data_IF_514173793255
#
_entry.id   IF_514173793255
#
_cell.length_a   1.000
_cell.length_b   1.000
_cell.length_c   1.000
_cell.angle_alpha   90.00
_cell.angle_beta   90.00
_cell.angle_gamma   90.00
#
_symmetry.space_group_name_H-M   'P 1'
#
loop_
_entity.id
_entity.type
_entity.pdbx_description
1 polymer ?
#
# COMPACT_ATOMS: atom_id res chain seq x y z
N UNK A 1 14.44 -8.25 27.85
CA UNK A 1 15.77 -7.27 26.75
C UNK A 1 15.89 -8.01 25.48
N UNK A 2 15.27 -7.04 24.36
CA UNK A 2 15.19 -7.37 22.84
C UNK A 2 16.95 -7.18 22.48
N UNK A 3 17.99 -7.49 22.06
CA UNK A 3 18.98 -6.75 21.95
C UNK A 3 18.77 -6.40 20.33
N UNK A 4 19.70 -5.32 19.36
CA UNK A 4 19.97 -4.35 18.53
C UNK A 4 20.09 -5.45 17.42
N UNK A 5 19.28 -6.46 17.09
CA UNK A 5 19.63 -7.35 15.45
C UNK A 5 18.81 -6.86 14.70
N UNK A 6 18.41 -5.42 14.77
CA UNK A 6 17.85 -5.19 13.04
C UNK A 6 18.37 -4.10 12.56
N UNK A 7 19.68 -3.79 12.27
CA UNK A 7 20.18 -2.51 12.26
C UNK A 7 21.49 -2.19 11.50
N UNK A 8 21.80 -3.85 10.91
CA UNK A 8 22.66 -4.47 10.18
C UNK A 8 21.72 -6.05 9.53
N UNK A 9 21.88 -5.60 8.26
CA UNK A 9 21.51 -6.99 7.29
C UNK A 9 22.00 -7.74 6.81
N UNK A 10 22.60 -8.96 7.29
CA UNK A 10 24.41 -9.48 7.16
C UNK A 10 24.62 -10.79 6.48
N UNK A 11 23.60 -11.39 5.68
CA UNK A 11 24.23 -12.91 5.15
C UNK A 11 23.23 -12.93 4.02
N UNK A 12 21.79 -13.16 3.62
CA UNK A 12 21.31 -13.84 2.46
C UNK A 12 20.61 -12.58 1.36
N UNK A 13 20.78 -11.28 2.03
CA UNK A 13 20.73 -9.97 1.29
C UNK A 13 21.63 -9.87 0.89
N UNK A 14 23.09 -10.24 1.58
CA UNK A 14 24.53 -9.21 1.06
C UNK A 14 24.60 -10.50 -0.36
N UNK A 15 24.18 -11.80 -0.18
CA UNK A 15 24.44 -12.78 -1.16
C UNK A 15 23.59 -12.32 -2.27
N UNK A 16 22.12 -12.31 -2.27
CA UNK A 16 21.40 -12.11 -3.41
C UNK A 16 22.16 -10.83 -4.26
N UNK A 17 22.26 -9.55 -3.19
CA UNK A 17 23.33 -8.37 -3.84
C UNK A 17 24.34 -8.52 -4.77
N UNK A 18 25.12 -9.60 -3.85
CA UNK A 18 26.70 -10.00 -4.81
C UNK A 18 26.09 -10.32 -5.85
N UNK A 19 25.54 -11.80 -5.57
CA UNK A 19 24.73 -12.28 -6.97
C UNK A 19 24.46 -11.65 -8.38
N UNK A 20 22.83 -10.19 -7.56
CA UNK A 20 22.80 -9.31 -9.02
C UNK A 20 23.91 -8.33 -9.53
N UNK A 21 24.99 -8.04 -8.37
CA UNK A 21 26.34 -7.06 -9.30
C UNK A 21 27.10 -7.98 -9.71
N UNK A 22 27.37 -9.13 -9.68
CA UNK A 22 28.24 -10.31 -9.96
C UNK A 22 27.57 -10.69 -11.05
N UNK A 23 26.25 -10.60 -11.39
CA UNK A 23 25.31 -10.69 -12.79
C UNK A 23 24.75 -9.58 -13.75
N UNK A 24 25.59 -7.87 -13.56
CA UNK A 24 25.80 -7.00 -14.21
C UNK A 24 24.18 -5.94 -13.83
N UNK A 25 23.55 -6.88 -13.03
CA UNK A 25 22.82 -5.87 -12.68
C UNK A 25 22.90 -4.92 -11.79
N UNK A 26 22.39 -3.38 -11.78
CA UNK A 26 22.88 -2.52 -11.10
C UNK A 26 21.64 -2.43 -10.00
N UNK A 27 22.30 -1.93 -8.80
CA UNK A 27 21.88 -2.23 -7.50
C UNK A 27 21.95 -1.23 -6.53
N UNK A 28 21.49 -0.66 -5.91
CA UNK A 28 20.85 0.47 -5.21
C UNK A 28 20.61 0.38 -4.12
N UNK A 29 21.34 0.37 -2.68
CA UNK A 29 20.16 0.22 -1.64
C UNK A 29 19.59 1.49 -0.98
N UNK A 30 18.64 1.76 -0.22
CA UNK A 30 17.61 2.49 0.45
C UNK A 30 18.60 2.54 2.01
N UNK A 31 19.65 3.18 2.01
CA UNK A 31 20.73 3.01 3.28
C UNK A 31 20.46 4.22 3.74
N UNK A 32 20.18 3.88 5.46
CA UNK A 32 20.18 4.43 6.04
C UNK A 32 21.05 4.92 6.69
N UNK A 33 22.40 4.32 6.80
CA UNK A 33 23.71 4.15 7.72
C UNK A 33 24.99 4.04 7.10
N UNK A 34 25.22 4.07 6.12
CA UNK A 34 26.40 4.03 5.81
C UNK A 34 27.36 5.29 5.73
N UNK A 35 28.47 4.69 5.44
CA UNK A 35 29.57 6.37 5.91
C UNK A 35 29.45 6.84 4.60
N UNK A 36 29.13 6.93 3.59
CA UNK A 36 28.61 7.84 2.48
C UNK A 36 27.77 8.56 2.16
N UNK A 37 26.77 8.71 3.00
CA UNK A 37 25.32 9.27 2.99
C UNK A 37 25.70 10.66 3.50
N UNK A 38 25.09 11.17 2.71
CA UNK A 38 24.96 12.87 2.27
C UNK A 38 24.14 13.48 3.51
N UNK A 39 23.98 14.67 4.52
CA UNK A 39 23.58 15.52 5.38
C UNK A 39 22.18 15.25 5.16
N UNK A 40 21.37 15.31 3.80
CA UNK A 40 20.39 15.05 3.51
C UNK A 40 19.33 13.80 3.31
N UNK A 41 20.62 12.62 3.85
CA UNK A 41 20.08 11.67 3.68
C UNK A 41 19.61 11.02 4.82
N UNK A 42 20.69 11.64 5.59
CA UNK A 42 20.01 11.14 7.18
C UNK A 42 19.27 12.10 8.07
N UNK A 43 18.41 12.77 7.44
CA UNK A 43 17.49 13.49 7.76
C UNK A 43 15.86 12.25 7.29
N UNK A 44 16.04 11.45 6.47
CA UNK A 44 15.16 10.64 5.33
C UNK A 44 15.11 9.35 6.36
N UNK A 45 15.80 9.29 7.64
CA UNK A 45 15.91 8.07 8.29
C UNK A 45 14.57 7.56 8.98
N UNK A 46 13.64 8.33 9.48
CA UNK A 46 12.20 7.78 9.45
C UNK A 46 11.69 7.59 8.49
N UNK A 47 11.61 7.72 7.02
CA UNK A 47 10.58 7.49 5.92
C UNK A 47 11.16 6.16 5.40
N UNK A 48 10.14 5.17 4.67
CA UNK A 48 10.68 4.04 4.12
C UNK A 48 10.12 4.02 2.56
N UNK A 49 10.92 4.01 1.56
CA UNK A 49 10.50 3.17 0.44
C UNK A 49 9.37 2.09 0.35
N UNK A 50 8.26 2.32 0.64
CA UNK A 50 6.90 0.82 0.69
C UNK A 50 6.35 0.80 -0.45
N UNK A 51 6.53 1.37 -1.99
CA UNK A 51 6.45 0.92 -2.99
C UNK A 51 6.87 -0.35 -3.43
N UNK A 52 5.94 -0.84 -3.89
CA UNK A 52 6.13 -2.52 -4.84
C UNK A 52 5.89 -2.15 -6.29
N UNK A 53 6.86 -2.14 -7.35
CA UNK A 53 6.97 -1.97 -8.36
C UNK A 53 8.00 -2.67 -9.66
N UNK A 54 7.48 -3.16 -10.80
CA UNK A 54 8.35 -3.94 -11.73
C UNK A 54 7.93 -3.30 -12.76
N UNK A 55 9.01 -2.63 -13.53
CA UNK A 55 8.81 -2.02 -14.90
C UNK A 55 9.54 -2.72 -15.82
N UNK A 56 9.25 -3.44 -17.37
CA UNK A 56 9.92 -4.11 -18.29
C UNK A 56 9.81 -3.08 -19.56
N UNK A 57 10.98 -2.90 -19.40
CA UNK A 57 11.45 -2.37 -20.81
C UNK A 57 11.11 -0.96 -21.00
N UNK A 58 10.47 -0.28 -20.01
CA UNK A 58 9.81 0.92 -20.09
C UNK A 58 8.12 1.04 -20.38
N UNK A 59 7.88 -0.46 -20.88
CA UNK A 59 6.33 -0.57 -21.99
C UNK A 59 5.48 -0.76 -21.17
N UNK A 60 5.95 -2.08 -19.95
CA UNK A 60 4.92 -3.10 -19.04
C UNK A 60 5.22 -2.37 -17.63
N UNK A 61 4.44 -2.19 -16.66
CA UNK A 61 4.91 -2.29 -15.40
C UNK A 61 3.49 -2.74 -14.50
N UNK A 62 3.80 -3.21 -13.28
CA UNK A 62 2.83 -3.61 -12.32
C UNK A 62 3.16 -2.75 -11.22
N UNK A 63 2.11 -2.55 -10.44
CA UNK A 63 1.95 -1.93 -9.11
C UNK A 63 1.09 -2.60 -8.59
N UNK A 64 1.45 -2.38 -6.89
CA UNK A 64 0.74 -3.32 -6.26
C UNK A 64 1.52 -3.18 -4.89
N UNK A 65 0.18 -4.34 -3.70
CA UNK A 65 1.60 -4.60 -2.22
C UNK A 65 1.88 -5.69 -2.40
N UNK A 66 2.06 -6.45 -3.71
CA UNK A 66 3.18 -8.07 -3.37
C UNK A 66 4.03 -7.54 -3.41
N UNK A 67 5.17 -7.94 -2.80
CA UNK A 67 6.68 -8.14 -2.83
C UNK A 67 7.37 -9.52 -2.93
N UNK A 68 7.82 -9.66 -3.95
CA UNK A 68 8.81 -10.41 -4.44
C UNK A 68 9.43 -11.53 -3.06
N UNK A 69 9.03 -12.73 -2.72
CA UNK A 69 9.51 -13.22 -1.41
C UNK A 69 9.85 -14.63 -2.19
N UNK A 70 11.41 -14.75 -0.95
CA UNK A 70 10.88 -16.60 -0.92
C UNK A 70 9.85 -17.08 -0.75
N UNK A 71 10.22 -18.77 -1.51
CA UNK A 71 9.29 -19.78 -0.95
C UNK A 71 9.01 -19.79 0.56
N UNK A 72 9.81 -19.78 0.81
CA UNK A 72 9.92 -19.98 2.72
C UNK A 72 9.08 -19.24 3.49
N UNK A 73 8.37 -17.85 2.77
CA UNK A 73 7.42 -17.27 3.48
C UNK A 73 6.14 -17.55 3.53
N UNK A 74 5.65 -16.79 4.50
CA UNK A 74 3.95 -17.30 4.46
C UNK A 74 3.86 -16.67 3.34
N UNK A 75 2.51 -17.41 2.61
CA UNK A 75 1.97 -16.22 1.67
C UNK A 75 1.23 -15.47 1.91
N UNK A 76 0.90 -14.78 0.97
CA UNK A 76 -0.07 -13.08 1.11
C UNK A 76 -0.94 -13.22 -0.09
N UNK A 77 -2.34 -13.13 0.40
CA UNK A 77 -2.84 -12.00 -0.42
C UNK A 77 -3.28 -10.94 -0.20
N UNK A 78 -2.93 -10.47 -1.94
CA UNK A 78 -1.86 -9.29 -2.34
C UNK A 78 -2.64 -9.36 -4.05
N UNK A 79 -1.89 -8.33 -4.28
CA UNK A 79 -2.70 -7.72 -5.88
C UNK A 79 -1.96 -6.81 -6.48
N UNK A 80 -1.09 -7.00 -7.60
CA UNK A 80 -0.66 -6.34 -8.40
C UNK A 80 -1.82 -5.94 -9.98
N UNK A 81 -1.52 -4.46 -10.20
CA UNK A 81 -2.11 -4.38 -11.35
C UNK A 81 -1.00 -4.21 -12.34
N UNK A 82 -1.34 -5.30 -13.51
CA UNK A 82 -0.55 -5.12 -15.21
C UNK A 82 -0.97 -3.54 -15.35
N UNK A 83 -0.33 -2.61 -15.97
CA UNK A 83 -0.20 -1.88 -16.67
C UNK A 83 0.85 -1.84 -18.07
N UNK A 84 0.10 -1.05 -18.59
CA UNK A 84 0.45 -0.41 -20.05
C UNK A 84 0.19 0.63 -20.73
N UNK A 85 1.38 1.37 -21.34
CA UNK A 85 0.52 2.68 -22.13
C UNK A 85 1.44 3.83 -21.12
N UNK A 86 0.69 5.12 -21.70
CA UNK A 86 1.42 6.07 -21.42
C UNK A 86 1.38 5.99 -19.69
N UNK A 87 1.07 5.75 -18.70
CA UNK A 87 1.02 5.84 -17.66
C UNK A 87 2.21 4.60 -16.69
N UNK A 88 2.88 3.92 -17.98
CA UNK A 88 4.08 3.72 -17.33
C UNK A 88 5.26 4.81 -17.32
N UNK A 89 5.20 5.66 -17.81
CA UNK A 89 6.37 6.66 -17.73
C UNK A 89 6.16 7.44 -16.28
N UNK A 90 5.09 7.31 -15.78
CA UNK A 90 5.04 8.27 -14.38
C UNK A 90 5.95 6.50 -13.49
N UNK A 91 5.31 5.57 -13.57
CA UNK A 91 5.96 4.06 -12.92
C UNK A 91 7.36 4.53 -12.99
N UNK A 92 7.92 4.25 -13.88
CA UNK A 92 9.07 4.60 -14.62
C UNK A 92 9.98 5.80 -14.42
N UNK A 93 9.46 6.75 -13.83
CA UNK A 93 9.88 8.09 -13.96
C UNK A 93 10.58 8.24 -12.20
N UNK A 94 9.22 7.43 -11.20
CA UNK A 94 9.03 7.35 -9.52
C UNK A 94 10.21 6.07 -9.35
N UNK A 95 10.25 5.22 -10.17
CA UNK A 95 11.25 4.44 -10.02
C UNK A 95 13.04 4.88 -9.99
N UNK A 96 13.04 5.27 -11.40
CA UNK A 96 14.02 6.08 -11.75
C UNK A 96 14.62 7.41 -10.57
N UNK A 97 13.55 8.06 -10.74
CA UNK A 97 13.87 9.06 -9.05
C UNK A 97 14.89 8.51 -7.86
N UNK A 98 13.80 7.67 -7.60
CA UNK A 98 14.30 6.74 -6.69
C UNK A 98 15.79 6.40 -6.28
N UNK A 99 16.18 5.45 -7.87
CA UNK A 99 17.60 5.30 -8.21
C UNK A 99 18.00 5.90 -7.94
N UNK A 100 18.13 7.89 -8.53
CA UNK A 100 19.24 8.10 -8.43
C UNK A 100 19.34 8.87 -7.09
N UNK A 101 18.32 9.12 -6.32
CA UNK A 101 18.04 9.68 -5.19
C UNK A 101 19.22 8.63 -4.32
N UNK A 102 18.68 7.32 -4.65
CA UNK A 102 19.78 6.12 -4.03
C UNK A 102 20.87 6.29 -4.10
N UNK A 103 21.76 7.18 -4.62
CA UNK A 103 23.24 6.92 -5.42
C UNK A 103 22.94 5.97 -6.57
N UNK A 104 22.40 5.84 -6.94
CA UNK A 104 22.10 5.59 -8.69
C UNK A 104 22.95 5.99 -9.55
N UNK A 105 23.63 5.64 -10.51
CA UNK A 105 24.11 6.29 -11.45
C UNK A 105 23.61 6.03 -12.66
N UNK A 106 22.65 6.78 -13.83
CA UNK A 106 22.70 6.80 -15.19
C UNK A 106 24.48 7.19 -15.82
N UNK A 107 24.61 6.25 -16.77
CA UNK A 107 25.62 6.59 -17.35
C UNK A 107 25.53 8.08 -18.16
N UNK A 108 26.62 8.42 -18.58
CA UNK A 108 26.92 10.23 -19.24
C UNK A 108 26.09 9.83 -20.72
N UNK A 109 24.49 9.91 -20.92
CA UNK A 109 24.69 9.45 -22.19
C UNK A 109 23.21 10.73 -22.62
N UNK A 110 23.20 11.55 -23.79
CA UNK A 110 22.31 12.36 -24.34
C UNK A 110 21.22 12.08 -23.74
N UNK A 111 20.68 13.06 -23.35
CA UNK A 111 19.03 13.14 -23.09
C UNK A 111 17.81 12.52 -24.15
N UNK A 112 18.29 12.41 -25.25
CA UNK A 112 17.70 11.71 -26.51
C UNK A 112 18.25 10.27 -25.93
N UNK A 113 19.15 9.44 -25.34
CA UNK A 113 19.30 7.87 -25.71
C UNK A 113 18.84 7.92 -23.76
N UNK A 114 18.59 8.47 -23.04
CA UNK A 114 17.78 8.58 -21.36
C UNK A 114 16.22 8.14 -22.13
N UNK A 115 15.56 9.20 -22.69
CA UNK A 115 14.22 9.04 -23.02
C UNK A 115 14.01 7.70 -23.78
N UNK A 116 14.86 7.22 -25.19
CA UNK A 116 14.54 6.37 -26.28
C UNK A 116 14.68 4.86 -25.24
N UNK A 117 15.86 4.82 -23.99
CA UNK A 117 15.77 3.79 -23.30
C UNK A 117 14.91 3.57 -22.55
N UNK A 118 14.05 4.43 -21.75
CA UNK A 118 13.39 4.35 -20.00
C UNK A 118 11.98 4.81 -20.54
N UNK A 119 11.89 5.97 -20.99
CA UNK A 119 10.52 6.36 -21.74
C UNK A 119 10.39 5.77 -23.55
N UNK A 120 10.41 4.89 -23.63
CA UNK A 120 10.21 4.31 -24.75
C UNK A 120 8.14 4.85 -25.22
N UNK A 121 8.15 5.26 -26.42
CA UNK A 121 6.81 5.85 -26.95
C UNK A 121 5.79 5.06 -27.21
N UNK A 122 4.88 4.84 -25.95
CA UNK A 122 3.67 4.44 -25.41
C UNK A 122 2.75 3.95 -27.13
N UNK A 123 2.54 2.75 -27.26
CA UNK A 123 1.93 2.31 -28.49
C UNK A 123 0.13 2.47 -27.93
N UNK A 124 -0.07 3.47 -29.25
CA UNK A 124 -1.34 4.00 -29.57
C UNK A 124 -2.52 2.92 -29.04
N UNK A 125 -3.41 3.31 -28.88
CA UNK A 125 -4.70 2.62 -28.41
C UNK A 125 -5.08 1.65 -27.27
N UNK A 126 -4.80 3.01 -26.10
CA UNK A 126 -5.15 2.47 -24.97
C UNK A 126 -6.42 2.40 -24.41
N UNK A 127 -7.28 1.67 -23.83
CA UNK A 127 -8.78 1.33 -23.59
C UNK A 127 -9.26 1.67 -21.97
N UNK A 128 -8.14 2.27 -21.27
CA UNK A 128 -8.48 3.00 -19.91
C UNK A 128 -7.78 3.81 -19.94
N UNK A 129 -8.37 4.48 -19.02
CA UNK A 129 -7.69 6.15 -17.99
C UNK A 129 -7.37 5.47 -16.76
N UNK A 130 -5.65 5.47 -16.90
CA UNK A 130 -5.07 5.57 -15.36
C UNK A 130 -4.14 6.46 -14.98
N UNK A 131 -3.84 6.45 -13.61
CA UNK A 131 -3.22 7.54 -13.46
C UNK A 131 -2.56 6.99 -12.03
N UNK A 132 -1.29 7.40 -11.72
CA UNK A 132 -0.44 7.51 -10.87
C UNK A 132 -0.32 8.55 -9.31
N UNK A 133 -0.72 7.71 -8.02
CA UNK A 133 -0.38 9.12 -7.01
C UNK A 133 0.49 8.47 -6.69
N UNK A 134 1.24 9.55 -5.64
CA UNK A 134 2.12 9.32 -4.69
C UNK A 134 1.77 10.35 -3.52
N UNK A 135 2.37 9.16 -1.72
CA UNK A 135 2.94 10.27 -1.00
C UNK A 135 4.18 10.15 -1.12
N UNK A 136 4.75 11.39 -0.88
CA UNK A 136 6.20 11.49 -0.80
C UNK A 136 6.61 12.68 0.18
N UNK A 137 7.28 11.92 1.30
CA UNK A 137 7.50 12.22 2.80
C UNK A 137 8.08 13.55 2.54
N UNK A 138 7.91 14.70 3.10
CA UNK A 138 8.24 15.96 3.25
C UNK A 138 7.59 16.53 1.30
N UNK A 139 6.78 15.93 0.62
CA UNK A 139 6.54 16.66 -0.36
C UNK A 139 5.37 16.67 -1.00
N UNK A 140 4.87 15.60 -1.30
CA UNK A 140 3.35 15.08 -2.06
C UNK A 140 2.64 14.57 -1.05
N UNK A 141 1.46 14.84 -1.14
CA UNK A 141 0.62 13.46 -0.40
C UNK A 141 -0.82 13.03 -1.01
N UNK A 142 -0.58 13.23 -2.66
CA UNK A 142 -1.88 13.69 -3.23
C UNK A 142 -2.68 11.87 -3.46
N UNK A 143 -1.94 11.25 -2.70
CA UNK A 143 -2.63 9.86 -2.43
C UNK A 143 -3.65 9.84 -1.55
N UNK A 144 -3.07 10.58 -0.63
CA UNK A 144 -3.63 11.31 0.79
C UNK A 144 -4.64 11.46 0.64
N UNK A 145 -4.66 12.32 0.08
CA UNK A 145 -5.82 13.48 -0.06
C UNK A 145 -6.66 12.90 -1.03
N UNK A 146 -6.35 12.30 -2.44
CA UNK A 146 -7.13 11.31 -3.31
C UNK A 146 -8.27 10.15 -2.71
N UNK A 147 -7.70 9.91 -1.14
CA UNK A 147 -8.40 8.69 -0.38
C UNK A 147 -9.78 9.60 0.28
N UNK A 148 -8.92 10.92 0.93
CA UNK A 148 -9.99 11.43 1.43
C UNK A 148 -11.15 12.13 0.77
N UNK A 149 -10.77 12.64 -0.40
CA UNK A 149 -11.72 13.23 -1.69
C UNK A 149 -12.54 12.06 -1.91
N UNK A 150 -12.17 11.33 -2.40
CA UNK A 150 -12.68 9.79 -3.06
C UNK A 150 -14.04 9.52 -1.61
N UNK A 151 -13.75 9.05 -0.43
CA UNK A 151 -14.12 8.54 0.82
C UNK A 151 -15.40 9.60 0.85
N UNK A 152 -15.00 11.03 0.87
CA UNK A 152 -15.79 11.92 0.93
C UNK A 152 -16.98 12.48 0.54
N UNK A 153 -16.36 12.06 -1.13
CA UNK A 153 -17.55 11.95 -2.71
C UNK A 153 -17.87 11.02 -3.16
N UNK A 154 -18.47 9.68 -2.30
CA UNK A 154 -19.07 8.43 -2.34
C UNK A 154 -20.53 8.48 -1.94
N UNK A 155 -21.24 8.08 -2.92
CA UNK A 155 -23.08 7.94 -2.93
C UNK A 155 -23.40 6.67 -2.70
N UNK A 156 -23.44 5.32 -3.20
CA UNK A 156 -24.15 4.92 -3.24
C UNK A 156 -22.97 3.36 -2.69
N UNK A 157 -21.84 3.45 -2.59
CA UNK A 157 -20.82 2.76 -1.87
C UNK A 157 -19.45 2.80 -1.66
N UNK A 158 -18.59 2.37 -1.04
CA UNK A 158 -17.48 2.09 -0.82
C UNK A 158 -16.74 1.03 -0.10
N UNK A 159 -16.00 0.37 -0.58
CA UNK A 159 -15.29 -1.23 -0.57
C UNK A 159 -13.92 -0.56 -0.64
N UNK A 160 -12.80 -1.07 0.75
CA UNK A 160 -11.72 -0.78 1.25
C UNK A 160 -10.68 -2.25 1.89
N UNK A 161 -10.04 -2.57 1.16
CA UNK A 161 -9.30 -3.64 1.33
C UNK A 161 -7.83 -3.32 2.08
N UNK A 162 -7.44 -3.31 3.18
CA UNK A 162 -6.29 -2.82 3.41
C UNK A 162 -5.72 -3.86 4.96
N UNK A 163 -4.58 -4.50 4.96
CA UNK A 163 -4.14 -5.12 5.95
C UNK A 163 -4.17 -4.68 7.65
N UNK A 164 -4.55 -3.04 7.97
CA UNK A 164 -4.58 -2.31 9.02
C UNK A 164 -5.40 -1.09 8.79
N UNK A 165 -6.22 -0.57 9.40
CA UNK A 165 -6.62 1.22 9.07
C UNK A 165 -6.69 1.37 10.72
N UNK A 166 -5.62 2.45 10.72
CA UNK A 166 -4.82 3.15 12.05
C UNK A 166 -5.16 4.34 12.31
N UNK A 167 -5.15 5.31 10.84
CA UNK A 167 -5.21 6.60 11.15
C UNK A 167 -6.55 6.87 11.41
N UNK A 168 -6.75 7.53 12.85
CA UNK A 168 -7.77 8.61 13.32
C UNK A 168 -8.58 9.32 12.16
N UNK A 169 -8.13 10.32 11.30
CA UNK A 169 -8.67 10.84 10.37
C UNK A 169 -9.07 9.80 9.17
N UNK A 170 -8.43 8.99 8.46
CA UNK A 170 -8.94 8.01 8.13
C UNK A 170 -10.32 7.18 8.45
N UNK A 171 -10.11 6.98 9.50
CA UNK A 171 -11.40 6.50 10.41
C UNK A 171 -12.68 6.89 10.45
N UNK A 172 -12.54 8.28 10.36
CA UNK A 172 -13.78 9.44 10.50
C UNK A 172 -14.12 9.70 9.61
N UNK A 173 -13.37 9.28 8.47
CA UNK A 173 -14.36 9.46 6.59
C UNK A 173 -14.79 8.77 6.50
N UNK A 174 -14.30 7.33 6.89
CA UNK A 174 -15.09 6.16 6.94
C UNK A 174 -16.59 6.13 7.54
N UNK A 175 -16.39 6.19 8.73
CA UNK A 175 -17.77 6.59 9.34
C UNK A 175 -18.47 7.78 8.71
N UNK A 176 -17.99 8.89 8.46
CA UNK A 176 -18.90 9.78 7.93
C UNK A 176 -19.43 9.47 6.72
N UNK A 177 -18.61 8.71 5.85
CA UNK A 177 -19.27 8.30 4.44
C UNK A 177 -20.24 7.01 5.16
N UNK A 178 -20.46 6.34 5.78
CA UNK A 178 -21.78 5.30 6.30
C UNK A 178 -22.76 6.31 7.17
N UNK A 179 -22.52 7.47 7.89
CA UNK A 179 -23.48 7.64 8.35
C UNK A 179 -24.69 8.38 7.20
N UNK A 180 -23.56 9.43 6.31
CA UNK A 180 -24.26 9.56 4.68
C UNK A 180 -25.30 9.31 4.28
N UNK A 181 -25.21 7.21 4.43
CA UNK A 181 -26.51 6.57 4.00
C UNK A 181 -25.23 5.79 2.79
N UNK A 182 -24.31 5.68 2.79
CA UNK A 182 -23.25 5.18 2.02
C UNK A 182 -22.94 3.63 2.37
N UNK A 183 -23.12 2.72 1.38
CA UNK A 183 -23.05 1.41 1.69
C UNK A 183 -21.35 0.98 1.68
N UNK A 184 -20.93 0.92 3.08
CA UNK A 184 -19.67 1.10 3.64
C UNK A 184 -18.89 -0.53 3.79
N UNK A 185 -18.16 -0.88 3.10
CA UNK A 185 -17.67 -2.72 3.37
C UNK A 185 -16.50 -2.30 3.69
N UNK A 186 -15.93 -2.93 4.72
CA UNK A 186 -14.06 -3.51 4.81
C UNK A 186 -14.28 -4.89 4.75
N UNK A 187 -12.78 -4.99 3.98
CA UNK A 187 -12.01 -6.40 3.85
C UNK A 187 -10.93 -6.32 4.82
N UNK A 188 -10.70 -6.95 6.12
CA UNK A 188 -9.48 -6.63 6.45
C UNK A 188 -9.46 -8.29 7.61
N UNK A 189 -8.19 -8.48 7.61
CA UNK A 189 -6.99 -9.54 7.76
C UNK A 189 -8.29 -10.52 9.23
N UNK A 190 -8.21 -11.49 9.02
CA UNK A 190 -9.50 -12.34 10.08
C UNK A 190 -8.17 -12.59 11.32
N UNK A 191 -6.47 -13.14 10.43
CA UNK A 191 -5.84 -13.47 11.39
C UNK A 191 -4.26 -12.41 10.99
N UNK A 192 -4.02 -11.04 11.51
CA UNK A 192 -3.29 -10.09 11.19
C UNK A 192 -1.49 -10.41 11.89
N UNK A 193 -0.60 -9.95 10.69
CA UNK A 193 0.87 -10.13 10.87
C UNK A 193 1.54 -9.93 12.09
N UNK A 194 0.80 -8.51 12.32
CA UNK A 194 1.12 -7.72 13.28
C UNK A 194 -0.07 -7.73 14.10
N UNK A 195 0.29 -8.30 15.47
CA UNK A 195 -0.55 -7.90 16.64
C UNK A 195 -0.25 -6.99 17.56
N UNK A 196 0.00 -5.45 16.95
CA UNK A 196 -0.02 -4.11 17.44
C UNK A 196 -0.86 -3.33 16.26
N UNK A 197 -0.71 -3.81 15.31
CA UNK A 197 -1.51 -3.11 14.28
C UNK A 197 -2.90 -3.79 14.35
N UNK A 198 -3.18 -5.04 14.67
CA UNK A 198 -4.24 -5.52 14.95
C UNK A 198 -4.98 -5.03 15.90
N UNK A 199 -4.27 -4.90 17.00
CA UNK A 199 -5.11 -4.43 18.24
C UNK A 199 -5.72 -3.05 18.08
N UNK A 200 -4.58 -2.20 17.32
CA UNK A 200 -5.46 -0.79 17.34
C UNK A 200 -6.48 -0.60 15.94
N UNK A 201 -6.59 -1.29 14.78
CA UNK A 201 -7.17 -1.44 13.84
C UNK A 201 -8.44 -1.84 14.53
N UNK A 202 -8.28 -2.70 15.49
CA UNK A 202 -9.55 -3.47 16.02
C UNK A 202 -10.57 -2.63 17.24
N UNK A 203 -9.49 -1.50 17.61
CA UNK A 203 -9.89 -0.30 18.31
C UNK A 203 -10.86 0.47 18.34
N UNK A 204 -11.05 0.59 16.37
CA UNK A 204 -12.10 1.41 15.21
C UNK A 204 -12.96 0.64 15.32
N UNK A 205 -13.28 -0.55 15.52
CA UNK A 205 -14.66 -1.57 14.97
C UNK A 205 -15.41 -0.90 15.59
N UNK A 206 -15.63 -0.35 17.09
CA UNK A 206 -16.95 -0.39 17.88
C UNK A 206 -16.98 0.86 16.88
N UNK A 207 -16.34 2.21 16.84
CA UNK A 207 -16.46 3.38 16.15
C UNK A 207 -17.39 3.04 14.70
N UNK A 208 -16.87 2.15 14.23
CA UNK A 208 -16.83 1.87 12.39
C UNK A 208 -18.89 1.33 12.55
N UNK A 209 -18.30 0.28 13.13
CA UNK A 209 -19.85 -0.91 13.74
C UNK A 209 -20.89 0.43 14.02
N UNK A 210 -20.76 1.38 14.67
CA UNK A 210 -21.90 2.38 14.88
C UNK A 210 -22.38 3.41 13.71
N UNK A 211 -21.28 3.68 13.42
CA UNK A 211 -21.68 4.09 12.03
C UNK A 211 -22.13 3.68 11.18
N UNK A 212 -22.31 2.05 10.99
CA UNK A 212 -22.86 1.15 10.03
C UNK A 212 -22.24 0.86 8.84
N UNK A 213 -21.06 0.95 9.30
CA UNK A 213 -19.68 0.06 8.39
C UNK A 213 -19.74 -1.36 8.15
N UNK A 214 -20.03 -2.17 7.71
CA UNK A 214 -19.52 -3.65 7.64
C UNK A 214 -18.24 -4.35 7.52
N UNK A 215 -18.01 -4.57 8.77
CA UNK A 215 -16.30 -5.19 8.91
C UNK A 215 -16.87 -6.51 8.16
N UNK A 216 -16.12 -6.94 7.24
CA UNK A 216 -15.50 -8.49 6.80
C UNK A 216 -14.08 -9.19 6.83
N UNK A 217 -13.94 -9.81 8.37
CA UNK A 217 -12.69 -11.03 8.37
C UNK A 217 -12.68 -11.62 7.39
N UNK A 218 -11.50 -11.62 6.64
CA UNK A 218 -10.78 -12.61 5.28
C UNK A 218 -10.12 -13.18 6.17
N UNK A 219 -10.62 -14.64 5.89
CA UNK A 219 -10.37 -16.17 6.41
C UNK A 219 -9.24 -16.74 5.58
N UNK A 220 -9.10 -16.04 4.48
CA UNK A 220 -8.39 -17.15 3.27
C UNK A 220 -9.48 -17.79 2.19
N UNK A 221 -8.87 -17.76 1.19
CA UNK A 221 -8.98 -18.85 0.39
C UNK A 221 -8.00 -20.14 0.37
N UNK A 222 -8.72 -21.07 -0.65
CA UNK A 222 -7.13 -22.04 -0.37
C UNK A 222 -6.55 -21.92 -1.19
N UNK A 223 -5.13 -21.90 -0.59
CA UNK A 223 -3.49 -21.24 -1.77
C UNK A 223 -3.47 -20.16 -1.16
N UNK A 224 -4.06 -19.38 -0.86
CA UNK A 224 -3.65 -17.82 -0.39
C UNK A 224 -3.28 -17.39 1.10
N UNK A 225 -2.91 -17.14 1.23
CA UNK A 225 -2.11 -16.73 3.02
C UNK A 225 -2.98 -15.72 3.38
N UNK A 226 -2.57 -14.33 4.55
CA UNK A 226 -2.87 -13.82 5.14
C UNK A 226 -3.01 -12.11 4.47
N UNK A 227 -4.06 -11.72 4.64
CA UNK A 227 -4.86 -10.08 3.64
C UNK A 227 -4.00 -9.33 3.95
N UNK A 228 -3.05 -9.01 2.76
CA UNK A 228 -1.98 -7.85 2.80
C UNK A 228 -2.59 -6.91 1.73
N UNK A 229 -3.45 -7.39 0.67
CA UNK A 229 -3.84 -6.14 0.01
C UNK A 229 -4.77 -4.96 0.00
N UNK A 230 -3.83 -3.53 -0.53
CA UNK A 230 -4.68 -2.33 -0.58
C UNK A 230 -5.26 -1.94 -1.68
N UNK A 231 -6.55 -1.38 -1.33
CA UNK A 231 -7.42 -0.82 -2.40
C UNK A 231 -8.62 -0.44 -2.19
N UNK A 232 -9.06 0.46 -2.51
CA UNK A 232 -10.26 1.38 -2.45
C UNK A 232 -11.16 1.46 -3.79
N UNK A 233 -12.64 1.02 -3.85
CA UNK A 233 -13.09 1.29 -4.75
C UNK A 233 -14.44 2.09 -4.37
N UNK A 234 -15.00 2.91 -5.27
CA UNK A 234 -16.74 3.79 -5.20
C UNK A 234 -17.52 3.79 -5.71
N UNK A 235 -18.58 3.25 -6.22
CA UNK A 235 -19.68 4.28 -6.82
C UNK A 235 -19.63 3.54 -8.61
N UNK A 236 -19.13 2.33 -8.70
CA UNK A 236 -18.06 1.78 -10.10
C UNK A 236 -17.71 3.24 -10.85
N UNK A 237 -17.42 4.44 -9.86
CA UNK A 237 -16.63 5.09 -10.55
C UNK A 237 -14.88 5.50 -10.37
N UNK A 238 -14.63 5.27 -9.21
CA UNK A 238 -13.03 4.98 -9.11
C UNK A 238 -12.87 3.53 -8.46
N UNK A 239 -11.26 3.19 -8.61
CA UNK A 239 -10.72 2.23 -8.34
C UNK A 239 -8.91 3.07 -7.66
N UNK A 240 -8.97 2.57 -6.63
CA UNK A 240 -6.87 3.11 -6.28
C UNK A 240 -6.42 1.25 -5.88
N UNK A 241 -5.41 1.16 -6.46
CA UNK A 241 -5.17 -0.15 -6.29
C UNK A 241 -3.14 0.40 -5.93
N UNK A 242 -2.65 -0.12 -4.99
CA UNK A 242 -1.19 -0.07 -4.63
C UNK A 242 -0.66 -0.61 -3.37
N UNK A 243 0.38 0.42 -2.78
CA UNK A 243 1.35 0.18 -1.57
C UNK A 243 0.74 0.80 -0.27
N UNK A 244 -0.18 1.72 -0.43
CA UNK A 244 -0.14 2.44 0.65
C UNK A 244 -1.14 2.01 1.58
N UNK A 245 -0.87 1.52 2.91
CA UNK A 245 -1.98 1.35 3.67
C UNK A 245 -2.38 2.53 4.44
N UNK A 246 -3.38 2.32 5.41
CA UNK A 246 -4.38 3.38 6.24
C UNK A 246 -4.06 3.59 7.42
N UNK A 247 -2.60 3.72 7.77
CA UNK A 247 -2.14 4.19 8.76
C UNK A 247 -0.89 5.76 8.54
N UNK A 248 -0.79 6.11 9.15
CA UNK A 248 -0.06 7.47 10.03
C UNK A 248 1.41 7.44 8.68
N UNK A 249 1.83 6.22 8.98
CA UNK A 249 3.06 6.08 7.98
C UNK A 249 3.27 5.96 6.76
N UNK A 250 2.04 5.18 6.65
CA UNK A 250 1.77 4.84 4.86
C UNK A 250 1.41 6.08 4.17
N UNK A 251 0.33 7.08 4.89
CA UNK A 251 -0.34 8.06 4.70
C UNK A 251 0.73 9.67 4.75
N UNK A 252 1.53 9.83 5.58
CA UNK A 252 2.40 10.71 5.54
C UNK A 252 4.20 10.41 5.65
N UNK A 253 4.92 9.36 5.41
CA UNK A 253 6.00 9.08 6.04
C UNK A 253 6.72 8.10 5.07
N UNK A 254 5.87 7.08 4.48
CA UNK A 254 6.43 6.67 3.79
C UNK A 254 6.44 6.98 1.76
N UNK A 255 7.46 6.81 1.20
CA UNK A 255 7.25 6.57 0.25
C UNK A 255 5.93 5.88 -0.65
N UNK A 256 5.01 6.04 -1.03
CA UNK A 256 4.00 5.29 -0.94
C UNK A 256 3.41 5.41 -2.63
N UNK A 257 2.80 4.49 -3.55
CA UNK A 257 2.04 5.01 -4.60
C UNK A 257 0.81 3.97 -4.99
N UNK A 258 -0.16 4.34 -5.71
CA UNK A 258 -1.04 3.29 -5.83
C UNK A 258 -1.48 4.04 -7.93
N UNK A 259 -2.04 3.08 -8.10
CA UNK A 259 -2.92 3.09 -9.29
C UNK A 259 -3.83 3.48 -9.24
N UNK A 260 -4.46 4.79 -10.05
CA UNK A 260 -5.82 4.70 -9.71
C UNK A 260 -6.75 5.26 -11.36
N UNK A 261 -7.54 4.92 -11.28
CA UNK A 261 -8.37 4.90 -12.54
C UNK A 261 -9.81 4.84 -11.97
N UNK A 262 -10.37 5.75 -13.40
CA UNK A 262 -12.05 5.80 -13.50
C UNK A 262 -12.79 5.15 -14.80
N UNK A 263 -11.47 4.38 -15.32
CA UNK A 263 -12.07 3.67 -16.09
C UNK A 263 -13.57 2.39 -15.58
N UNK A 264 -14.52 2.83 -16.30
CA UNK A 264 -15.67 2.09 -15.64
C UNK A 264 -15.48 0.31 -15.92
N UNK A 265 -14.70 0.04 -16.28
CA UNK A 265 -14.28 -1.90 -16.88
C UNK A 265 -13.61 -2.53 -15.96
N UNK A 266 -11.95 -1.27 -15.59
CA UNK A 266 -11.36 -1.51 -14.42
C UNK A 266 -11.96 -2.01 -13.31
N UNK A 267 -13.16 -0.54 -12.85
CA UNK A 267 -13.39 -0.45 -11.57
C UNK A 267 -14.45 -1.61 -11.44
N UNK A 268 -14.85 -1.76 -12.41
CA UNK A 268 -16.11 -3.45 -12.40
C UNK A 268 -15.10 -4.53 -12.17
N UNK A 269 -14.29 -4.80 -12.88
CA UNK A 269 -12.95 -5.92 -12.75
C UNK A 269 -11.98 -6.44 -11.34
N UNK A 270 -12.37 -5.24 -10.76
CA UNK A 270 -11.98 -4.88 -9.38
C UNK A 270 -12.79 -4.94 -8.42
N UNK A 271 -14.17 -4.76 -8.48
CA UNK A 271 -15.40 -5.17 -7.78
C UNK A 271 -15.45 -6.61 -7.55
N UNK A 272 -15.50 -7.10 -8.85
CA UNK A 272 -15.98 -8.83 -9.30
C UNK A 272 -14.39 -9.51 -8.77
N UNK A 273 -13.29 -9.39 -9.47
CA UNK A 273 -12.53 -10.08 -9.26
C UNK A 273 -11.84 -9.88 -7.94
N UNK A 274 -11.77 -8.89 -7.20
CA UNK A 274 -11.53 -8.92 -5.80
C UNK A 274 -12.24 -8.78 -4.72
N UNK A 275 -12.81 -7.64 -4.71
CA UNK A 275 -13.97 -7.28 -3.43
C UNK A 275 -15.35 -8.56 -3.30
N UNK A 276 -16.00 -9.03 -4.47
CA UNK A 276 -16.78 -9.96 -4.44
C UNK A 276 -16.15 -10.80 -4.14
N UNK A 277 -15.29 -11.51 -4.66
CA UNK A 277 -14.64 -12.86 -4.35
C UNK A 277 -14.09 -12.91 -2.85
N UNK A 278 -13.44 -11.56 -2.37
CA UNK A 278 -13.03 -11.82 -0.81
C UNK A 278 -14.13 -11.90 0.12
N UNK A 279 -15.58 -11.08 0.10
CA UNK A 279 -16.65 -10.82 1.05
C UNK A 279 -16.90 -12.62 1.11
N UNK A 280 -16.43 -13.65 0.00
CA UNK A 280 -17.51 -14.84 -0.11
C UNK A 280 -16.36 -15.66 1.08
N UNK A 281 -15.10 -15.07 1.39
CA UNK A 281 -14.14 -15.64 2.02
C UNK A 281 -14.38 -15.26 3.28
N UNK A 282 -14.57 -14.17 3.82
CA UNK A 282 -14.65 -13.45 5.04
C UNK A 282 -15.94 -13.44 5.67
N UNK A 283 -15.65 -13.78 7.47
CA UNK A 283 -16.33 -13.83 8.21
C UNK A 283 -17.02 -12.35 8.24
N UNK A 284 -18.18 -11.92 8.71
CA UNK A 284 -18.93 -10.56 9.09
C UNK A 284 -18.23 -10.08 10.50
N UNK A 285 -17.51 -9.73 10.87
CA UNK A 285 -17.48 -8.75 12.01
C UNK A 285 -18.31 -9.02 13.42
N UNK A 286 -18.21 -10.02 14.27
CA UNK A 286 -19.54 -9.71 15.64
C UNK A 286 -18.56 -9.11 16.51
N UNK A 287 -19.21 -7.96 17.32
CA UNK A 287 -18.44 -7.90 18.43
C UNK A 287 -18.83 -8.31 19.42
N UNK A 288 -17.46 -8.72 20.83
CA UNK A 288 -17.85 -9.74 21.81
C UNK A 288 -18.84 -9.43 22.84
N UNK A 289 -19.99 -10.39 23.06
CA UNK A 289 -21.00 -9.97 23.81
C UNK A 289 -20.37 -9.67 25.18
N UNK A 290 -19.46 -10.26 25.26
CA UNK A 290 -19.25 -10.32 26.97
C UNK A 290 -18.10 -8.68 27.13
N UNK A 291 -18.89 -7.81 28.76
CA UNK A 291 -18.37 -6.97 28.91
C UNK A 291 -16.77 -6.84 29.02
N UNK A 292 -16.19 -7.98 29.74
CA UNK A 292 -14.46 -7.85 30.09
C UNK A 292 -14.06 -7.85 28.82
N UNK A 293 -14.21 -8.49 27.96
CA UNK A 293 -13.22 -8.72 26.41
C UNK A 293 -13.98 -7.22 25.66
N UNK A 294 -15.03 -6.42 26.10
CA UNK A 294 -14.75 -5.43 24.88
C UNK A 294 -13.87 -4.22 25.97
N UNK A 295 -14.00 -4.10 27.24
CA UNK A 295 -13.60 -3.75 27.88
C UNK A 295 -11.87 -3.77 28.16
N UNK A 296 -11.11 -5.31 27.48
CA UNK A 296 -10.21 -5.31 27.72
C UNK A 296 -9.25 -4.88 26.34
N UNK A 297 -9.77 -4.53 25.24
CA UNK A 297 -9.80 -4.18 23.72
C UNK A 297 -9.98 -2.91 23.75
N UNK A 298 -10.85 -2.20 24.54
CA UNK A 298 -10.60 -0.56 24.55
C UNK A 298 -9.49 -0.25 25.38
N UNK A 299 -9.21 -0.96 26.20
CA UNK A 299 -7.67 -0.29 27.34
C UNK A 299 -6.53 -0.84 26.29
N UNK A 300 -6.59 -1.27 25.71
CA UNK A 300 -5.17 -2.06 24.99
C UNK A 300 -5.06 -1.12 23.36
N UNK A 301 -6.22 -0.87 23.18
CA UNK A 301 -6.25 -0.23 21.58
C UNK A 301 -5.69 0.90 22.09
N UNK A 302 -6.56 1.76 22.85
CA UNK A 302 -6.20 3.07 23.94
C UNK A 302 -4.51 3.42 23.90
N UNK A 303 -3.75 2.28 24.59
CA UNK A 303 -2.92 2.32 24.87
C UNK A 303 -1.52 2.01 23.06
N UNK A 304 -2.02 1.44 22.34
CA UNK A 304 -1.43 1.21 21.25
C UNK A 304 -2.05 2.11 19.86
N UNK A 305 -3.21 3.01 19.90
CA UNK A 305 -3.22 3.96 19.14
C UNK A 305 -2.33 5.33 20.22
N UNK A 306 -2.00 5.42 21.45
CA UNK A 306 -0.71 6.32 22.02
C UNK A 306 0.51 6.09 21.48
N UNK A 307 1.07 4.98 21.00
CA UNK A 307 1.93 5.01 20.03
C UNK A 307 2.25 5.32 18.53
N UNK A 308 1.27 4.96 18.19
CA UNK A 308 0.62 5.38 16.50
C UNK A 308 1.11 7.12 16.37
N UNK A 309 0.84 7.67 17.70
CA UNK A 309 0.77 9.44 17.32
C UNK A 309 2.28 9.64 17.57
N UNK A 310 3.13 8.86 18.15
CA UNK A 310 4.64 8.76 18.17
C UNK A 310 5.35 8.11 17.32
N UNK A 311 4.98 7.38 16.14
CA UNK A 311 5.13 7.31 14.62
C UNK A 311 5.31 7.92 13.85
#
# INVERSE_FOLDING_TARGET
MMGPKNLYSTTEEEKLFKFYKDNGVKVVFYDRVSKGTSLLKKLDFFHFDHRKTFVIDGKTAYVGGYTLQTPSREKKHDMMVKAQGSVVNQIEASLLMSYLYNGGKIPPSGAREISEKFFPKPESGGTSNANVLFNIPRGSHDLTESYLKEIDSAKKYLYIINPYITNDNMVKHIADAAKRGVKVRLVLPGSAENPLNDINTRYHFEELLKAGVEINLYNGESGLGKLHGKGMIRDDEFASIGSANMDTMALYHNYEQNLVSSDPKFVKKVREDLFENDFKFSTKYQPPKDWWNKLKMKIKGKATQLLDRFD
#
